data_IF_776739812708
#
_entry.id   IF_776739812708
#
_cell.length_a   1.000
_cell.length_b   1.000
_cell.length_c   1.000
_cell.angle_alpha   90.00
_cell.angle_beta   90.00
_cell.angle_gamma   90.00
#
_symmetry.space_group_name_H-M   'P 1'
#
loop_
_entity.id
_entity.type
_entity.pdbx_description
1 polymer ?
#
# COMPACT_ATOMS: atom_id res chain seq x y z
N UNK A 1 -3.46 17.04 -0.71
CA UNK A 1 -4.49 16.34 0.64
C UNK A 1 -5.94 16.81 -0.03
N UNK A 2 -6.62 15.98 -0.14
CA UNK A 2 -8.27 15.82 -0.01
C UNK A 2 -8.75 16.31 1.33
N UNK A 3 -7.98 16.22 2.31
CA UNK A 3 -8.60 16.59 4.01
C UNK A 3 -7.36 16.30 4.79
N UNK A 4 -7.87 16.67 6.08
CA UNK A 4 -6.93 16.40 6.98
C UNK A 4 -6.52 14.74 7.46
N UNK A 5 -5.15 15.14 8.48
CA UNK A 5 -4.81 13.85 8.21
C UNK A 5 -4.46 13.83 9.80
N UNK A 6 -3.73 12.96 10.49
CA UNK A 6 -2.80 12.56 11.97
C UNK A 6 -1.75 12.79 12.45
N UNK A 7 -1.07 13.52 11.19
CA UNK A 7 0.51 13.84 11.00
C UNK A 7 0.92 14.83 11.69
N UNK A 8 0.07 16.26 11.93
CA UNK A 8 0.35 17.36 12.99
C UNK A 8 -1.17 17.98 13.60
N UNK A 9 -0.98 18.37 15.33
CA UNK A 9 -1.80 18.82 15.13
C UNK A 9 -2.90 20.35 14.77
N UNK A 10 -2.43 20.96 13.51
CA UNK A 10 -2.60 21.92 13.08
C UNK A 10 -3.46 20.98 11.91
N UNK A 11 -3.20 19.40 11.92
CA UNK A 11 -4.11 19.20 10.43
C UNK A 11 -5.19 18.52 11.02
N UNK A 12 -6.32 18.82 11.50
CA UNK A 12 -7.73 18.25 11.64
C UNK A 12 -8.27 17.60 11.29
N UNK A 13 -8.69 15.87 11.41
CA UNK A 13 -8.86 14.87 10.78
C UNK A 13 -10.24 15.17 9.61
N UNK A 14 -11.06 15.94 10.39
CA UNK A 14 -12.45 16.28 10.10
C UNK A 14 -12.30 17.28 9.24
N UNK A 15 -11.32 18.37 8.17
CA UNK A 15 -11.12 19.30 7.43
C UNK A 15 -11.13 18.52 6.33
N UNK A 16 -11.50 19.63 5.60
CA UNK A 16 -11.39 19.54 3.97
C UNK A 16 -10.57 20.27 3.48
N UNK A 17 -9.12 20.09 3.15
CA UNK A 17 -7.86 21.32 2.91
C UNK A 17 -7.73 21.86 1.83
N UNK A 18 -8.66 21.37 0.50
CA UNK A 18 -8.77 21.89 -0.57
C UNK A 18 -10.58 22.37 -0.87
N UNK A 19 -10.55 22.99 -2.22
CA UNK A 19 -11.73 23.48 -2.46
C UNK A 19 -12.52 22.59 -3.44
N UNK A 20 -13.40 22.17 -3.70
CA UNK A 20 -13.77 21.26 -4.98
C UNK A 20 -13.31 21.77 -6.28
N UNK A 21 -13.30 23.13 -6.34
CA UNK A 21 -12.14 23.49 -7.86
C UNK A 21 -11.41 23.57 -7.92
N UNK A 22 -10.37 23.63 -6.72
CA UNK A 22 -8.55 23.05 -7.19
C UNK A 22 -8.50 21.73 -7.13
N UNK A 23 -9.41 20.88 -6.10
CA UNK A 23 -9.38 19.42 -6.45
C UNK A 23 -9.87 18.94 -7.98
N UNK A 24 -10.77 19.66 -8.54
CA UNK A 24 -11.55 19.58 -10.38
C UNK A 24 -10.05 19.75 -11.14
N UNK A 25 -9.50 20.72 -10.40
CA UNK A 25 -8.30 21.42 -11.85
C UNK A 25 -7.17 20.43 -11.20
N UNK A 26 -6.90 19.86 -10.38
CA UNK A 26 -5.80 18.58 -10.13
C UNK A 26 -6.39 17.61 -11.05
N UNK A 27 -7.60 17.40 -11.03
CA UNK A 27 -7.93 16.09 -11.69
C UNK A 27 -7.82 16.37 -13.40
N UNK A 28 -8.67 17.43 -14.00
CA UNK A 28 -8.46 17.94 -14.94
C UNK A 28 -6.85 17.88 -15.80
N UNK A 29 -5.92 18.56 -15.20
CA UNK A 29 -4.46 18.40 -15.36
C UNK A 29 -3.80 16.98 -15.33
N UNK A 30 -4.44 15.90 -14.63
CA UNK A 30 -4.07 14.70 -14.53
C UNK A 30 -4.50 14.34 -15.75
N UNK A 31 -6.08 14.73 -15.77
CA UNK A 31 -6.26 13.74 -17.50
C UNK A 31 -5.62 14.38 -18.04
N UNK A 32 -5.12 15.67 -18.91
CA UNK A 32 -4.78 15.92 -19.65
C UNK A 32 -3.08 15.39 -19.84
N UNK A 33 -2.66 14.51 -18.68
CA UNK A 33 -1.38 14.23 -19.21
C UNK A 33 -1.65 12.16 -18.91
N UNK A 34 -3.18 11.89 -19.04
CA UNK A 34 -3.52 10.68 -19.39
C UNK A 34 -3.39 9.56 -18.46
N UNK A 35 -2.88 10.24 -17.14
CA UNK A 35 -3.46 9.60 -15.37
C UNK A 35 -4.17 9.97 -15.11
N UNK A 36 -4.06 9.46 -13.31
CA UNK A 36 -5.47 9.33 -12.44
C UNK A 36 -4.83 10.43 -11.77
N UNK A 37 -5.22 10.95 -10.34
CA UNK A 37 -5.50 11.37 -8.87
C UNK A 37 -5.03 10.43 -7.77
N UNK A 38 -4.25 9.97 -6.82
CA UNK A 38 -4.56 9.76 -5.71
C UNK A 38 -4.47 10.74 -4.81
N UNK A 39 -5.67 10.89 -3.08
CA UNK A 39 -5.32 11.80 -2.33
C UNK A 39 -5.51 11.35 -0.80
N UNK A 40 -4.80 11.45 -0.45
CA UNK A 40 -4.60 11.63 1.25
C UNK A 40 -6.08 11.99 1.94
N UNK A 41 -6.72 11.23 2.58
CA UNK A 41 -8.39 11.93 3.13
C UNK A 41 -8.76 10.90 4.21
N UNK A 42 -9.71 11.07 5.07
CA UNK A 42 -10.10 10.62 6.50
C UNK A 42 -11.87 10.73 6.66
N UNK A 43 -12.47 10.90 6.11
CA UNK A 43 -13.51 11.64 6.22
C UNK A 43 -15.01 11.75 4.42
N UNK A 44 -16.24 12.11 5.16
CA UNK A 44 -17.15 11.25 3.94
C UNK A 44 -17.02 12.92 3.57
N UNK A 45 -17.24 13.71 4.01
CA UNK A 45 -17.32 15.07 3.01
C UNK A 45 -16.20 15.44 2.12
N UNK A 46 -14.54 14.90 3.15
CA UNK A 46 -13.38 15.10 1.92
C UNK A 46 -13.99 13.98 0.64
N UNK A 47 -14.24 13.10 1.06
CA UNK A 47 -14.42 12.06 -0.54
C UNK A 47 -15.26 11.81 -1.26
N UNK A 48 -16.87 12.90 -0.51
CA UNK A 48 -17.83 13.26 -1.43
C UNK A 48 -17.17 14.16 -2.65
N UNK A 49 -16.06 15.15 -2.48
CA UNK A 49 -15.23 15.96 -3.37
C UNK A 49 -14.98 15.69 -4.14
N UNK A 50 -14.00 14.74 -3.76
CA UNK A 50 -12.67 14.16 -4.17
C UNK A 50 -13.71 13.08 -5.29
N UNK A 51 -14.66 12.22 -5.16
CA UNK A 51 -15.49 11.45 -5.97
C UNK A 51 -15.91 12.66 -7.46
N UNK A 52 -16.95 13.47 -6.97
CA UNK A 52 -17.26 14.75 -7.35
C UNK A 52 -16.58 15.27 -8.31
N UNK A 53 -15.26 14.81 -8.55
CA UNK A 53 -14.23 15.57 -9.09
C UNK A 53 -13.35 14.63 -10.18
N UNK A 54 -13.70 13.61 -9.93
CA UNK A 54 -13.17 12.18 -10.51
C UNK A 54 -11.99 11.95 -9.92
N UNK A 55 -11.47 11.78 -8.75
CA UNK A 55 -10.56 11.15 -8.01
C UNK A 55 -10.53 9.46 -8.00
N UNK A 56 -9.57 9.00 -8.24
CA UNK A 56 -9.79 7.25 -8.02
C UNK A 56 -9.04 6.80 -7.13
N UNK A 57 -7.98 7.05 -6.23
CA UNK A 57 -7.42 6.60 -5.46
C UNK A 57 -7.99 7.51 -4.05
N UNK A 58 -8.11 6.80 -2.57
CA UNK A 58 -8.10 7.59 -1.56
C UNK A 58 -7.89 6.84 -0.79
N UNK A 59 -6.23 7.44 -0.01
CA UNK A 59 -5.58 6.88 0.73
C UNK A 59 -5.94 7.28 2.06
N UNK A 60 -5.92 6.33 2.82
CA UNK A 60 -6.27 6.21 4.44
C UNK A 60 -7.80 5.55 4.93
N UNK A 61 -8.45 6.77 4.94
CA UNK A 61 -10.05 6.20 4.48
C UNK A 61 -10.62 5.89 5.50
N UNK A 62 -10.20 5.78 7.12
CA UNK A 62 -10.55 5.07 8.13
C UNK A 62 -11.87 5.99 8.85
N UNK A 63 -11.95 7.29 8.67
CA UNK A 63 -13.63 7.34 8.79
C UNK A 63 -15.03 7.97 7.66
N UNK A 64 -14.60 7.17 6.97
CA UNK A 64 -15.55 7.01 6.11
C UNK A 64 -16.91 6.26 6.31
N UNK A 65 -18.06 6.78 6.02
CA UNK A 65 -19.18 5.36 6.24
C UNK A 65 -19.12 4.31 5.00
N UNK A 66 -20.62 3.45 5.10
CA UNK A 66 -20.15 2.42 4.40
C UNK A 66 -21.47 2.90 3.18
N UNK A 67 -22.15 4.34 3.54
CA UNK A 67 -22.43 4.44 2.17
C UNK A 67 -21.31 5.11 1.04
N UNK A 68 -20.49 5.79 2.07
CA UNK A 68 -18.62 6.47 1.40
C UNK A 68 -18.59 5.49 0.62
N UNK A 69 -18.56 4.28 1.31
CA UNK A 69 -17.48 2.77 0.76
C UNK A 69 -17.96 2.56 -0.81
N UNK A 70 -19.51 2.77 -0.59
CA UNK A 70 -20.35 1.93 -2.08
C UNK A 70 -20.24 3.07 -3.11
N UNK A 71 -20.14 4.58 -2.58
CA UNK A 71 -19.77 5.57 -3.76
C UNK A 71 -18.74 5.72 -4.62
N UNK A 72 -17.34 5.08 -3.64
CA UNK A 72 -15.98 4.86 -4.09
C UNK A 72 -15.91 3.45 -5.08
N UNK A 73 -16.42 2.42 -4.23
CA UNK A 73 -17.08 1.29 -5.22
C UNK A 73 -17.65 1.69 -6.88
N UNK A 74 -19.20 2.28 -6.92
CA UNK A 74 -19.48 2.41 -8.20
C UNK A 74 -18.37 3.44 -8.84
N UNK A 75 -17.51 4.13 -8.60
CA UNK A 75 -17.21 5.28 -9.66
C UNK A 75 -16.04 4.27 -9.95
N UNK A 76 -15.49 3.41 -9.24
CA UNK A 76 -14.69 2.40 -9.60
C UNK A 76 -13.03 2.71 -9.04
N UNK A 77 -13.35 3.57 -7.83
CA UNK A 77 -12.54 4.01 -6.89
C UNK A 77 -11.97 3.00 -6.45
N UNK A 78 -10.18 3.12 -5.91
CA UNK A 78 -9.74 2.09 -4.91
C UNK A 78 -9.10 3.23 -3.48
N UNK A 79 -9.41 2.35 -2.30
CA UNK A 79 -9.20 2.59 -1.18
C UNK A 79 -7.95 1.85 -0.78
N UNK A 80 -6.67 2.77 -0.51
CA UNK A 80 -5.12 2.66 -0.22
C UNK A 80 -4.97 2.92 1.56
N UNK A 81 -5.39 1.71 2.64
CA UNK A 81 -5.75 2.26 3.46
C UNK A 81 -4.24 1.41 4.39
N UNK A 82 -3.93 1.92 5.71
CA UNK A 82 -2.38 1.68 5.96
C UNK A 82 -2.70 0.98 7.18
N UNK A 83 -3.23 -0.40 7.50
CA UNK A 83 -3.70 -1.10 8.36
C UNK A 83 -2.98 -0.72 9.85
N UNK A 84 -2.10 -0.81 9.61
CA UNK A 84 -0.97 -0.74 10.59
C UNK A 84 -1.39 0.54 11.73
N UNK A 85 -1.54 1.46 10.81
CA UNK A 85 -1.64 2.83 11.66
C UNK A 85 -3.09 2.95 13.01
N UNK A 86 -3.71 1.65 13.03
CA UNK A 86 -5.12 1.41 13.54
C UNK A 86 -5.04 0.00 14.29
N UNK A 87 -3.86 -0.59 13.98
CA UNK A 87 -3.54 -1.80 14.86
C UNK A 87 -3.06 -0.86 16.61
N UNK A 88 -3.32 -2.21 17.81
CA UNK A 88 -2.96 -1.60 18.80
C UNK A 88 -2.02 -1.84 18.94
N UNK A 89 -0.83 -2.59 18.35
CA UNK A 89 0.51 -2.21 18.12
C UNK A 89 1.16 -1.05 18.04
N UNK A 90 0.66 0.29 17.47
CA UNK A 90 0.80 1.37 17.20
C UNK A 90 0.97 1.85 19.03
N UNK A 91 0.41 1.39 20.08
CA UNK A 91 0.33 1.84 21.26
C UNK A 91 1.58 1.44 22.02
N UNK A 92 2.71 0.60 21.36
CA UNK A 92 3.46 0.25 21.81
C UNK A 92 5.16 1.21 21.01
N UNK A 93 4.81 1.48 20.23
CA UNK A 93 6.20 2.05 19.33
C UNK A 93 5.94 3.94 20.39
N UNK A 94 7.80 4.15 20.18
CA UNK A 94 7.97 4.89 20.62
C UNK A 94 7.30 6.18 20.24
N UNK A 95 6.43 6.33 19.25
CA UNK A 95 5.63 7.77 18.35
C UNK A 95 4.42 7.73 18.89
N UNK A 96 3.87 7.01 20.02
CA UNK A 96 3.04 7.04 20.74
C UNK A 96 3.14 8.13 22.37
N UNK A 97 3.14 8.64 22.19
CA UNK A 97 3.29 9.64 24.30
C UNK A 97 2.04 8.82 24.70
N UNK A 98 2.71 8.19 26.22
CA UNK A 98 2.28 7.88 26.94
C UNK A 98 0.71 8.14 27.16
N UNK A 99 -0.19 9.25 27.11
CA UNK A 99 -1.12 10.13 27.59
C UNK A 99 -2.23 9.43 26.32
N UNK A 100 -1.44 8.79 25.20
CA UNK A 100 -2.53 8.85 23.89
C UNK A 100 -2.96 7.25 23.97
N UNK A 101 -2.30 6.59 24.81
CA UNK A 101 -2.32 5.14 24.63
C UNK A 101 -3.60 4.53 24.66
N UNK A 102 -4.77 4.92 25.39
CA UNK A 102 -5.56 4.36 25.87
C UNK A 102 -7.17 4.76 24.13
N UNK A 103 -6.19 6.01 23.55
CA UNK A 103 -6.97 6.67 22.79
C UNK A 103 -6.61 5.77 21.16
N UNK A 104 -5.56 5.47 21.33
CA UNK A 104 -4.83 4.27 19.88
C UNK A 104 -5.82 2.93 20.07
N UNK A 105 -5.66 2.62 21.91
CA UNK A 105 -5.98 1.29 21.79
C UNK A 105 -8.01 1.13 21.51
N UNK A 106 -8.50 2.49 21.32
CA UNK A 106 -10.06 3.02 21.36
C UNK A 106 -9.96 2.69 20.27
N UNK A 107 -9.83 3.28 18.93
CA UNK A 107 -9.36 3.13 17.54
C UNK A 107 -8.80 1.72 16.98
N UNK A 108 -8.10 1.05 17.67
CA UNK A 108 -7.63 0.06 17.31
C UNK A 108 -9.05 -0.89 17.13
N UNK A 109 -9.93 -1.08 18.24
CA UNK A 109 -11.37 -1.80 18.42
C UNK A 109 -12.10 -1.14 17.26
N UNK A 110 -12.83 -0.16 17.25
CA UNK A 110 -13.45 0.82 16.98
C UNK A 110 -13.09 0.16 15.10
N UNK A 111 -11.66 0.38 14.81
CA UNK A 111 -11.50 0.01 13.45
C UNK A 111 -11.06 -1.59 13.04
N UNK A 112 -11.42 -2.68 13.72
CA UNK A 112 -10.60 -3.58 13.88
C UNK A 112 -11.43 -4.25 12.22
N UNK A 113 -12.68 -4.07 12.30
CA UNK A 113 -13.48 -4.77 11.22
C UNK A 113 -13.97 -3.80 9.70
N UNK A 114 -12.79 -2.49 9.64
CA UNK A 114 -12.97 -1.91 8.96
C UNK A 114 -12.50 -2.61 7.67
N UNK A 115 -11.56 -3.00 7.18
CA UNK A 115 -10.93 -3.97 6.05
C UNK A 115 -12.38 -4.69 5.43
N UNK A 116 -12.76 -5.48 6.47
CA UNK A 116 -13.93 -6.35 5.86
C UNK A 116 -15.23 -5.21 5.39
N UNK A 117 -15.19 -4.24 5.96
CA UNK A 117 -16.33 -3.05 5.72
C UNK A 117 -15.79 -2.71 4.17
N UNK A 118 -15.02 -2.28 4.21
CA UNK A 118 -14.56 -1.77 2.51
C UNK A 118 -14.92 -3.16 1.65
N UNK A 119 -14.42 -4.44 1.66
CA UNK A 119 -14.62 -5.81 1.12
C UNK A 119 -16.06 -5.93 1.19
N UNK A 120 -16.95 -5.94 2.08
CA UNK A 120 -18.35 -6.15 1.80
C UNK A 120 -18.98 -4.84 0.93
N UNK A 121 -18.67 -3.83 1.10
CA UNK A 121 -19.12 -2.44 -0.23
C UNK A 121 -18.28 -2.64 -1.07
N UNK A 122 -17.51 -3.81 -1.38
CA UNK A 122 -17.62 -3.45 -3.10
C UNK A 122 -16.26 -3.08 -3.23
N UNK A 123 -15.41 -2.08 -2.53
CA UNK A 123 -14.27 -1.38 -2.23
C UNK A 123 -13.32 -2.24 -2.67
N UNK A 124 -12.37 -1.69 -3.92
CA UNK A 124 -11.22 -2.35 -4.71
C UNK A 124 -10.33 -1.68 -3.30
N UNK A 125 -9.50 -2.70 -2.56
CA UNK A 125 -8.17 -2.20 -1.56
C UNK A 125 -7.09 -2.61 -2.15
N UNK A 126 -5.96 -1.63 -2.01
CA UNK A 126 -4.68 -1.94 -2.39
C UNK A 126 -4.07 -1.48 -1.11
N UNK A 127 -2.65 -2.53 -1.21
CA UNK A 127 -1.67 -3.09 -0.33
C UNK A 127 -0.67 -0.95 -0.56
N UNK A 128 -0.78 -0.74 0.90
CA UNK A 128 0.58 0.34 1.13
C UNK A 128 0.89 0.31 2.42
N UNK A 129 2.46 0.69 2.79
CA UNK A 129 2.69 1.08 3.98
C UNK A 129 2.67 2.31 4.44
N UNK A 130 2.74 3.38 4.01
CA UNK A 130 3.26 4.88 4.28
C UNK A 130 3.76 4.61 5.13
N UNK A 131 5.10 3.70 4.80
CA UNK A 131 6.32 4.16 6.38
C UNK A 131 7.44 5.01 5.50
N UNK A 132 7.61 5.75 6.45
CA UNK A 132 8.71 7.18 6.27
C UNK A 132 9.90 6.42 7.31
N UNK A 133 11.33 6.56 6.81
CA UNK A 133 12.32 6.19 7.66
C UNK A 133 13.03 5.36 7.74
N UNK A 134 13.99 4.66 7.69
CA UNK A 134 15.34 4.08 7.80
C UNK A 134 14.80 2.57 7.05
N UNK A 135 15.87 2.08 6.41
CA UNK A 135 15.42 1.09 4.92
C UNK A 135 14.70 -0.47 6.10
N UNK A 136 15.26 -0.27 7.15
CA UNK A 136 15.12 -1.36 8.18
C UNK A 136 13.99 -1.04 8.95
N UNK A 137 13.58 -0.27 9.08
CA UNK A 137 12.11 0.41 10.17
C UNK A 137 11.04 0.40 8.70
N UNK A 138 11.24 0.65 7.75
CA UNK A 138 10.38 0.75 6.50
C UNK A 138 9.82 -1.10 5.94
N UNK A 139 10.90 -1.74 6.08
CA UNK A 139 10.75 -3.31 5.97
C UNK A 139 9.75 -3.55 6.83
N UNK A 140 10.39 -3.88 8.95
CA UNK A 140 9.27 -4.50 10.15
C UNK A 140 8.22 -3.80 9.26
N UNK A 141 7.92 -2.59 9.40
CA UNK A 141 6.75 -1.74 9.12
C UNK A 141 5.52 -2.89 8.09
N UNK A 142 6.42 -3.27 6.97
CA UNK A 142 5.38 -3.40 5.72
C UNK A 142 5.78 -5.17 5.90
N UNK A 143 6.30 -5.77 6.61
CA UNK A 143 5.88 -6.93 6.77
C UNK A 143 5.23 -7.17 7.95
N UNK A 144 5.08 -6.26 9.32
CA UNK A 144 3.91 -6.19 9.89
C UNK A 144 2.42 -5.85 9.04
N UNK A 145 2.42 -4.87 8.13
CA UNK A 145 1.59 -4.81 8.02
C UNK A 145 0.95 -5.77 6.92
N UNK A 146 1.76 -6.33 6.18
CA UNK A 146 1.25 -7.82 5.42
C UNK A 146 0.95 -9.22 6.37
N UNK A 147 1.10 -8.77 7.52
CA UNK A 147 0.53 -9.79 8.12
C UNK A 147 -1.03 -9.36 9.20
N UNK A 148 -0.88 -7.82 9.57
CA UNK A 148 -2.12 -7.56 10.32
C UNK A 148 -3.52 -7.20 9.34
N UNK A 149 -2.79 -7.44 7.99
CA UNK A 149 -4.14 -7.03 7.14
C UNK A 149 -5.09 -8.48 6.95
N UNK A 150 -4.18 -9.86 6.85
CA UNK A 150 -4.30 -11.24 7.65
C UNK A 150 -5.53 -10.97 8.51
N UNK A 151 -5.54 -10.28 9.65
CA UNK A 151 -6.56 -10.26 10.78
C UNK A 151 -7.38 -9.37 10.65
N UNK A 152 -7.41 -8.30 9.89
CA UNK A 152 -8.81 -7.21 9.53
C UNK A 152 -9.62 -7.20 8.05
N UNK A 153 -9.03 -8.23 7.41
CA UNK A 153 -9.48 -8.57 6.25
C UNK A 153 -10.29 -10.23 6.17
N UNK A 154 -9.50 -11.41 7.04
CA UNK A 154 -9.72 -12.34 7.38
C UNK A 154 -9.34 -13.40 6.13
N UNK A 155 -8.58 -13.00 5.74
CA UNK A 155 -8.39 -13.86 4.22
C UNK A 155 -7.07 -13.66 3.81
N UNK A 156 -5.91 -14.21 3.56
CA UNK A 156 -4.83 -14.46 2.92
C UNK A 156 -4.48 -14.23 1.66
N UNK A 157 -5.94 -14.60 0.90
CA UNK A 157 -6.29 -14.29 -0.83
C UNK A 157 -6.69 -12.88 -1.03
N UNK A 158 -7.23 -12.51 -0.24
CA UNK A 158 -7.75 -10.88 -0.56
C UNK A 158 -6.54 -10.00 -0.10
N UNK A 159 -5.51 -10.35 0.91
CA UNK A 159 -4.05 -9.86 0.94
C UNK A 159 -3.84 -9.60 -0.18
N UNK A 160 -3.28 -10.94 -0.80
CA UNK A 160 -2.27 -11.06 -1.88
C UNK A 160 -2.87 -10.09 -2.62
N UNK A 161 -4.26 -10.23 -3.23
CA UNK A 161 -4.93 -9.81 -4.75
C UNK A 161 -4.25 -8.14 -4.01
N UNK A 162 -4.67 -7.97 -2.65
CA UNK A 162 -4.39 -6.29 -2.39
C UNK A 162 -2.14 -5.93 -3.25
N UNK A 163 -1.73 -6.99 -2.95
CA UNK A 163 -0.78 -6.96 -2.90
C UNK A 163 0.02 -7.29 -4.41
N UNK A 164 -1.14 -7.62 -5.33
CA UNK A 164 -0.67 -8.15 -6.71
C UNK A 164 -1.94 -7.69 -7.91
N UNK A 165 -2.74 -8.12 -8.13
CA UNK A 165 -3.66 -8.03 -9.17
C UNK A 165 -4.06 -6.43 -8.92
N UNK A 166 -4.83 -6.55 -7.44
CA UNK A 166 -5.79 -5.38 -7.51
C UNK A 166 -4.82 -4.06 -7.51
N UNK A 167 -3.42 -4.07 -6.95
CA UNK A 167 -2.18 -2.88 -6.84
C UNK A 167 -1.96 -2.85 -8.58
N UNK A 168 -1.88 -3.55 -9.24
CA UNK A 168 -1.80 -3.93 -10.91
C UNK A 168 -2.78 -3.03 -11.14
N UNK A 169 -4.27 -3.17 -11.52
CA UNK A 169 -5.15 -2.61 -11.44
C UNK A 169 -5.14 -1.02 -11.18
N UNK A 170 -4.68 -0.70 -10.06
CA UNK A 170 -5.08 0.76 -9.75
C UNK A 170 -3.44 1.52 -10.32
N UNK A 171 -2.34 0.58 -11.12
CA UNK A 171 -1.07 1.34 -11.47
C UNK A 171 -1.63 1.26 -12.77
N UNK A 172 -2.76 0.44 -13.54
CA UNK A 172 -3.02 0.75 -14.76
C UNK A 172 -3.62 1.70 -15.36
N UNK A 173 -4.45 2.80 -14.13
CA UNK A 173 -5.04 3.73 -14.41
C UNK A 173 -4.06 5.07 -14.75
N UNK A 174 -2.86 4.70 -14.60
CA UNK A 174 -1.66 6.11 -15.25
C UNK A 174 -1.30 5.96 -16.95
N UNK A 175 -2.07 5.10 -17.32
CA UNK A 175 -2.16 5.35 -18.62
C UNK A 175 -0.99 5.02 -19.39
N UNK A 176 -0.70 5.89 -20.79
CA UNK A 176 0.20 6.34 -21.16
C UNK A 176 1.51 6.55 -20.27
N UNK A 177 1.46 6.68 -18.93
CA UNK A 177 2.18 7.08 -18.03
C UNK A 177 2.70 6.25 -17.37
N UNK A 178 2.24 5.06 -17.13
CA UNK A 178 2.32 3.67 -16.62
C UNK A 178 3.78 3.02 -17.37
N UNK A 179 4.85 2.88 -16.67
CA UNK A 179 5.75 2.60 -16.99
C UNK A 179 5.87 0.72 -17.53
N UNK A 180 4.98 0.17 -17.12
CA UNK A 180 4.24 -0.99 -17.47
C UNK A 180 3.44 -1.39 -18.13
N UNK A 181 2.74 -0.73 -19.37
CA UNK A 181 2.14 -0.03 -19.91
C UNK A 181 1.67 -1.67 -21.06
N UNK A 182 2.32 -2.31 -21.82
CA UNK A 182 2.89 -3.36 -22.36
C UNK A 182 2.28 -4.44 -21.87
N UNK A 183 1.57 -4.94 -20.95
CA UNK A 183 1.16 -5.94 -20.58
C UNK A 183 0.70 -5.76 -18.82
N UNK A 184 -0.45 -6.97 -18.49
CA UNK A 184 -1.08 -6.62 -17.11
C UNK A 184 0.52 -6.81 -15.43
N UNK A 185 0.07 -6.20 -14.62
CA UNK A 185 0.96 -6.43 -13.40
C UNK A 185 0.27 -7.24 -11.99
N UNK A 186 0.78 -7.95 -11.72
CA UNK A 186 0.26 -8.61 -10.65
C UNK A 186 -0.64 -9.93 -10.53
N UNK A 187 -0.37 -10.37 -11.48
CA UNK A 187 -1.17 -11.52 -12.32
C UNK A 187 -0.38 -12.47 -12.96
N UNK A 188 -0.56 -14.04 -13.02
CA UNK A 188 0.44 -15.00 -14.18
C UNK A 188 -0.59 -15.47 -14.88
N UNK A 189 -0.38 -14.73 -16.47
CA UNK A 189 -1.11 -14.99 -17.23
C UNK A 189 -0.06 -14.72 -18.93
N UNK A 190 0.33 -15.18 -19.91
CA UNK A 190 0.68 -15.15 -20.88
C UNK A 190 0.57 -13.60 -21.33
N UNK A 191 1.40 -12.96 -21.38
CA UNK A 191 1.65 -11.21 -22.15
C UNK A 191 1.24 -10.64 -20.58
N UNK A 192 1.90 -11.05 -19.49
CA UNK A 192 2.04 -10.65 -18.02
C UNK A 192 3.11 -9.96 -17.98
N UNK A 193 3.53 -9.25 -17.56
CA UNK A 193 5.17 -8.42 -16.87
C UNK A 193 5.53 -9.69 -15.99
N UNK A 194 6.48 -10.62 -15.80
CA UNK A 194 7.44 -11.45 -15.39
C UNK A 194 8.11 -10.96 -14.08
N UNK A 195 7.13 -10.82 -13.00
CA UNK A 195 7.45 -9.87 -11.71
C UNK A 195 7.04 -11.34 -10.91
N UNK A 196 7.54 -12.27 -10.67
CA UNK A 196 7.38 -13.62 -9.89
C UNK A 196 8.42 -13.77 -8.90
N UNK A 197 7.93 -14.74 -7.94
CA UNK A 197 8.23 -14.90 -6.39
C UNK A 197 8.00 -16.24 -6.37
N UNK A 198 9.27 -17.29 -6.41
CA UNK A 198 8.94 -18.81 -5.98
C UNK A 198 9.44 -18.49 -4.56
N UNK A 199 8.33 -19.55 -3.75
CA UNK A 199 8.60 -19.54 -2.51
C UNK A 199 7.98 -21.07 -1.74
N UNK A 200 8.87 -21.47 -0.74
CA UNK A 200 8.60 -22.93 0.07
C UNK A 200 7.46 -21.98 1.02
N UNK A 201 6.21 -22.86 0.86
CA UNK A 201 5.08 -22.71 1.48
C UNK A 201 4.01 -22.47 0.72
N UNK A 202 2.80 -22.87 1.49
CA UNK A 202 1.47 -21.72 0.69
C UNK A 202 1.21 -20.33 1.07
N UNK A 203 1.32 -19.37 0.68
CA UNK A 203 0.70 -18.10 1.63
C UNK A 203 -0.96 -17.79 2.02
N UNK A 204 -1.61 -18.83 0.87
CA UNK A 204 -3.12 -18.64 1.22
C UNK A 204 -3.35 -19.19 2.51
N UNK A 205 -2.18 -20.03 3.01
CA UNK A 205 -2.56 -20.83 4.25
C UNK A 205 -1.76 -19.76 5.66
N UNK A 206 -0.40 -19.77 5.07
CA UNK A 206 0.31 -19.21 6.37
C UNK A 206 1.31 -17.92 5.10
N UNK A 207 1.24 -16.66 5.65
CA UNK A 207 1.35 -15.62 5.15
C UNK A 207 2.92 -15.08 5.52
N UNK A 208 3.47 -15.90 6.28
CA UNK A 208 4.92 -15.62 6.66
C UNK A 208 6.02 -16.09 5.50
N UNK A 209 5.38 -16.70 4.55
CA UNK A 209 6.18 -17.40 3.93
C UNK A 209 6.20 -16.65 2.92
N UNK A 210 5.81 -14.83 2.50
CA UNK A 210 5.92 -14.21 1.67
C UNK A 210 6.75 -12.94 2.69
N UNK A 211 6.72 -13.23 3.90
CA UNK A 211 7.37 -12.45 4.97
C UNK A 211 6.30 -11.51 5.93
N UNK A 212 5.34 -11.63 6.14
CA UNK A 212 4.31 -11.11 6.62
C UNK A 212 4.69 -11.92 8.09
N UNK A 213 4.78 -10.63 9.36
CA UNK A 213 5.45 -11.30 10.51
C UNK A 213 4.27 -10.34 11.78
N UNK A 214 3.87 -10.79 12.70
CA UNK A 214 3.27 -10.41 13.83
C UNK A 214 4.73 -9.18 14.67
N UNK A 215 6.02 -9.79 14.42
CA UNK A 215 6.63 -8.65 15.09
C UNK A 215 6.83 -7.29 14.40
N UNK A 216 7.31 -6.02 14.99
CA UNK A 216 7.55 -4.57 14.42
C UNK A 216 8.19 -4.28 15.10
N UNK A 217 8.31 -3.15 16.21
CA UNK A 217 8.67 -2.44 16.71
C UNK A 217 10.45 -3.29 17.61
N UNK A 218 10.09 -4.03 18.17
CA UNK A 218 10.76 -5.41 18.71
C UNK A 218 11.48 -6.08 17.70
N UNK A 219 11.13 -6.24 16.33
CA UNK A 219 11.47 -7.06 15.47
C UNK A 219 13.00 -6.58 15.44
N UNK A 220 14.05 -7.37 15.58
CA UNK A 220 15.64 -7.59 14.84
C UNK A 220 15.78 -6.15 13.98
N UNK A 221 16.69 -5.12 14.13
CA UNK A 221 16.54 -4.05 13.48
C UNK A 221 17.45 -4.25 12.48
N UNK A 222 18.37 -5.35 12.02
CA UNK A 222 19.36 -5.91 10.88
C UNK A 222 17.95 -6.42 10.21
N UNK A 223 18.52 -6.17 9.06
CA UNK A 223 17.61 -6.99 7.62
C UNK A 223 18.07 -8.00 7.49
N UNK A 224 16.82 -8.77 7.42
CA UNK A 224 17.35 -11.01 7.11
C UNK A 224 16.52 -10.77 5.90
N UNK A 225 17.38 -11.36 4.63
CA UNK A 225 16.33 -11.80 3.90
C UNK A 225 15.07 -12.89 4.30
N UNK A 226 14.03 -12.95 3.88
CA UNK A 226 12.67 -14.13 3.73
C UNK A 226 13.70 -15.44 3.24
N UNK A 227 13.66 -16.10 4.33
CA UNK A 227 14.57 -17.59 3.75
C UNK A 227 13.51 -18.54 3.42
N UNK A 228 12.10 -18.39 2.79
CA UNK A 228 10.97 -19.13 2.26
C UNK A 228 10.86 -18.54 0.67
N UNK A 229 11.69 -17.42 0.47
CA UNK A 229 11.87 -17.18 -0.84
C UNK A 229 12.74 -17.39 -1.42
N UNK A 230 12.83 -18.23 -2.54
CA UNK A 230 14.00 -18.96 -3.06
C UNK A 230 14.31 -18.37 -4.91
N UNK A 231 12.81 -17.52 -5.35
CA UNK A 231 13.34 -16.91 -6.28
C UNK A 231 12.61 -15.52 -6.34
N UNK A 232 13.18 -14.80 -6.74
CA UNK A 232 12.54 -13.25 -6.86
C UNK A 232 12.81 -12.99 -8.73
N UNK A 233 11.90 -12.32 -9.56
CA UNK A 233 11.99 -12.07 -10.84
C UNK A 233 11.75 -10.61 -10.91
N UNK A 234 11.88 -9.92 -11.63
CA UNK A 234 11.68 -8.29 -11.49
C UNK A 234 11.71 -8.39 -13.54
N UNK A 235 10.67 -7.94 -14.08
CA UNK A 235 10.98 -7.59 -15.60
C UNK A 235 11.62 -8.99 -16.32
N UNK A 236 10.90 -9.93 -15.95
CA UNK A 236 12.24 -11.50 -16.40
C UNK A 236 13.45 -11.52 -15.85
N UNK A 237 13.82 -10.52 -15.54
CA UNK A 237 15.60 -10.74 -14.90
C UNK A 237 15.15 -11.41 -13.26
N UNK A 238 16.42 -12.36 -13.29
CA UNK A 238 16.33 -12.90 -12.11
C UNK A 238 17.25 -12.05 -11.39
N UNK A 239 16.74 -11.82 -9.73
CA UNK A 239 17.84 -10.80 -8.95
C UNK A 239 17.80 -11.78 -7.70
N UNK A 240 17.14 -12.88 -7.49
CA UNK A 240 17.37 -13.84 -6.35
C UNK A 240 17.11 -15.13 -7.31
N UNK A 241 18.32 -16.10 -6.75
CA UNK A 241 17.70 -18.01 -7.29
C UNK A 241 18.73 -18.59 -6.35
N UNK A 242 17.81 -19.36 -5.33
CA UNK A 242 18.46 -20.15 -4.48
C UNK A 242 17.48 -21.71 -4.66
N UNK A 243 17.34 -21.90 -5.72
CA UNK A 243 16.20 -22.95 -6.39
C UNK A 243 17.79 -24.26 -6.13
N UNK A 244 17.44 -25.23 -5.49
CA UNK A 244 18.61 -26.26 -5.67
C UNK A 244 20.11 -25.97 -5.03
N UNK A 245 19.68 -25.23 -4.17
CA UNK A 245 21.43 -24.74 -3.63
C UNK A 245 22.09 -23.85 -4.43
N UNK A 246 21.74 -23.56 -5.53
CA UNK A 246 22.42 -22.44 -6.26
C UNK A 246 22.29 -20.88 -6.37
N UNK A 247 23.43 -20.03 -5.59
CA UNK A 247 23.48 -18.81 -5.32
C UNK A 247 23.48 -18.38 -6.84
N UNK A 248 22.37 -16.74 -6.91
CA UNK A 248 22.46 -16.10 -7.86
C UNK A 248 24.04 -15.48 -7.76
N UNK A 249 24.90 -15.29 -9.01
CA UNK A 249 26.30 -14.57 -8.84
C UNK A 249 26.05 -13.07 -8.59
N UNK A 250 24.43 -12.76 -8.93
CA UNK A 250 24.02 -11.38 -8.59
C UNK A 250 23.69 -11.18 -7.16
N UNK A 251 23.69 -12.05 -6.59
CA UNK A 251 22.61 -11.16 -5.11
C UNK A 251 23.09 -10.05 -5.27
N UNK A 252 21.86 -9.15 -4.89
CA UNK A 252 22.09 -7.40 -5.07
C UNK A 252 22.52 -7.42 -3.23
N UNK A 253 23.68 -7.04 -3.14
CA UNK A 253 24.23 -6.78 -1.82
C UNK A 253 22.83 -5.39 -1.66
N UNK A 254 23.31 -4.93 -0.23
CA UNK A 254 22.82 -4.04 0.54
C UNK A 254 23.08 -1.90 -0.42
N UNK A 255 24.48 -2.83 -0.80
CA UNK A 255 25.24 -1.24 -1.73
C UNK A 255 24.75 -1.08 -3.16
N UNK A 256 23.89 -2.05 -3.56
CA UNK A 256 23.18 -2.27 -4.83
C UNK A 256 21.71 -1.11 -5.30
N UNK A 257 21.33 -1.49 -4.14
CA UNK A 257 19.88 -0.18 -3.48
C UNK A 257 19.83 1.14 -3.28
N UNK A 258 20.89 1.69 -3.64
CA UNK A 258 21.32 2.86 -4.03
C UNK A 258 20.84 3.69 -4.25
N UNK A 259 19.94 4.56 -4.21
CA UNK A 259 18.54 5.42 -4.12
C UNK A 259 18.87 6.07 -5.37
N UNK A 260 20.25 6.22 -5.50
CA UNK A 260 20.75 7.80 -6.43
C UNK A 260 20.83 7.52 -7.82
N UNK A 261 20.99 5.85 -8.07
CA UNK A 261 20.84 5.39 -9.57
C UNK A 261 19.76 5.46 -10.14
N UNK A 262 18.09 5.36 -9.45
CA UNK A 262 17.09 5.82 -9.57
C UNK A 262 16.38 6.96 -10.45
N UNK A 263 17.18 7.73 -9.79
CA UNK A 263 17.12 9.63 -10.22
C UNK A 263 17.80 9.71 -11.23
N UNK A 264 19.08 9.37 -11.47
CA UNK A 264 19.83 9.75 -12.34
C UNK A 264 19.45 9.04 -13.95
N UNK A 265 18.65 8.02 -14.48
CA UNK A 265 18.37 8.02 -15.19
C UNK A 265 17.20 8.75 -16.08
N UNK A 266 16.14 9.79 -15.12
CA UNK A 266 15.36 10.38 -15.91
C UNK A 266 15.22 11.71 -15.66
N UNK A 267 16.03 12.24 -16.40
CA UNK A 267 16.60 13.33 -16.91
C UNK A 267 17.06 13.13 -18.24
N UNK A 268 16.06 13.51 -19.13
CA UNK A 268 16.84 13.64 -20.15
C UNK A 268 18.04 14.82 -20.21
N UNK A 269 19.27 14.37 -21.12
CA UNK A 269 20.16 15.46 -21.54
C UNK A 269 19.30 16.68 -22.39
N UNK A 270 19.48 17.67 -22.27
CA UNK A 270 18.28 19.12 -22.95
C UNK A 270 19.24 19.01 -24.03
#
# INVERSE_FOLDING_TARGET
>A
MGGGGGSSRFDPIDTTQSSKEEICAIVEAAADWGTYVAAHTFNDRAVARLLDCGVKSFDHGFFISEETMRNIATAGGFVVPQMWGISPDMAKTPLIPPSKIDEVLALGEEFKDFGRQLLRNGVKVVFASDYVGAFSDAERARRYEIWWRTQTFDSNYEVLKQLTSTAGELLALSGPRNPYKDGPLGVIEEGAYADLLVVDGNPLEDISVIGGTEQWFDADPEFKLISTIHLVMKDGKIYRHEIDGRLSPEALTFEDYNYQGIIGDYIPDN
#
